data_IF_252899688084
#
_entry.id   IF_252899688084
#
_cell.length_a   1.000
_cell.length_b   1.000
_cell.length_c   1.000
_cell.angle_alpha   90.00
_cell.angle_beta   90.00
_cell.angle_gamma   90.00
#
_symmetry.space_group_name_H-M   'P 1'
#
loop_
_entity.id
_entity.type
_entity.pdbx_description
1 polymer ?
#
# COMPACT_ATOMS: atom_id res chain seq x y z
N UNK A 1 77.73 17.11 21.31
CA UNK A 1 77.44 15.72 20.27
C UNK A 1 76.15 15.11 20.51
N UNK A 2 75.55 14.97 19.30
CA UNK A 2 74.39 14.13 19.58
C UNK A 2 73.61 13.97 19.98
N UNK A 3 71.85 14.27 19.52
CA UNK A 3 70.62 13.43 18.36
C UNK A 3 69.68 14.44 18.58
N UNK A 4 69.25 14.55 16.96
CA UNK A 4 68.02 15.73 16.57
C UNK A 4 66.79 14.22 16.41
N UNK A 5 65.57 14.26 17.57
CA UNK A 5 65.08 13.30 17.38
C UNK A 5 63.69 14.25 16.47
N UNK A 6 63.76 13.96 15.35
CA UNK A 6 62.86 14.54 14.40
C UNK A 6 61.23 13.51 14.68
N UNK A 7 60.45 13.97 15.08
CA UNK A 7 59.05 13.27 15.46
C UNK A 7 58.19 14.01 13.76
N UNK A 8 58.51 12.68 13.13
CA UNK A 8 57.53 12.69 11.63
C UNK A 8 56.06 12.29 12.00
N UNK A 9 55.10 13.04 11.94
CA UNK A 9 53.64 13.44 11.94
C UNK A 9 53.18 12.18 10.62
N UNK A 10 53.10 11.27 11.04
CA UNK A 10 52.23 10.63 9.92
C UNK A 10 50.73 10.77 10.13
N UNK A 11 49.99 11.85 9.37
CA UNK A 11 49.00 11.67 9.15
C UNK A 11 48.65 10.45 8.17
N UNK A 12 47.88 9.52 9.13
CA UNK A 12 47.15 8.38 8.24
C UNK A 12 45.63 8.86 7.54
N UNK A 13 45.88 9.28 6.55
CA UNK A 13 44.31 9.61 6.06
C UNK A 13 43.70 8.32 6.12
N UNK A 14 42.50 8.04 7.00
CA UNK A 14 41.46 7.16 6.74
C UNK A 14 41.12 7.77 5.58
N UNK A 15 41.11 6.94 4.34
CA UNK A 15 39.67 7.14 3.41
C UNK A 15 38.08 6.53 4.14
N UNK A 16 37.88 7.45 5.21
CA UNK A 16 36.39 6.96 5.07
C UNK A 16 35.82 6.72 3.88
N UNK A 17 36.00 5.39 3.95
CA UNK A 17 34.78 4.55 3.41
C UNK A 17 33.52 5.11 3.87
N UNK A 18 32.95 6.21 3.24
CA UNK A 18 31.13 7.11 3.42
C UNK A 18 30.94 5.43 2.05
N UNK A 19 30.80 4.56 2.36
CA UNK A 19 30.24 3.64 1.44
C UNK A 19 29.17 4.14 1.81
N UNK A 20 28.72 4.32 0.11
CA UNK A 20 27.32 5.09 -0.13
C UNK A 20 25.98 4.68 0.86
N UNK A 21 25.61 4.72 1.68
CA UNK A 21 24.34 5.00 1.73
C UNK A 21 23.61 4.66 0.58
N UNK A 22 23.74 3.97 -0.38
CA UNK A 22 21.86 3.52 -1.56
C UNK A 22 21.27 3.52 -0.27
N UNK A 23 21.11 4.64 -0.34
CA UNK A 23 19.36 5.44 0.54
C UNK A 23 18.70 4.85 -0.13
N UNK A 24 17.83 4.17 0.39
CA UNK A 24 16.48 3.73 0.01
C UNK A 24 15.38 4.92 -0.22
N UNK A 25 15.68 5.21 -1.74
CA UNK A 25 14.65 6.44 -1.94
C UNK A 25 13.31 5.86 -2.09
N UNK A 26 12.83 5.39 -0.82
CA UNK A 26 11.14 5.60 -0.47
C UNK A 26 11.14 7.16 -0.59
N UNK A 27 10.17 7.62 -1.49
CA UNK A 27 10.05 8.93 -1.12
C UNK A 27 9.10 8.66 -0.12
N UNK A 28 8.99 9.78 0.73
CA UNK A 28 7.81 10.21 1.22
C UNK A 28 6.49 9.90 0.66
N UNK A 29 5.62 9.05 1.11
CA UNK A 29 4.27 9.34 0.58
C UNK A 29 3.54 10.27 0.23
N UNK A 30 2.99 10.60 -0.59
CA UNK A 30 2.23 11.58 -0.96
C UNK A 30 0.94 11.24 -1.65
N UNK A 31 -0.42 12.13 -1.08
CA UNK A 31 -1.82 11.81 -1.69
C UNK A 31 -2.16 11.06 -2.92
N UNK A 32 -2.47 10.29 -2.43
CA UNK A 32 -3.55 9.16 -3.94
C UNK A 32 -4.47 9.98 -4.39
N UNK A 33 -5.07 10.21 -3.57
CA UNK A 33 -6.51 11.33 -4.18
C UNK A 33 -5.84 12.68 -4.70
N UNK A 34 -6.87 13.24 -5.55
CA UNK A 34 -6.89 14.64 -5.90
C UNK A 34 -7.38 15.54 -5.46
N UNK A 35 -6.53 16.69 -4.58
CA UNK A 35 -7.29 17.48 -3.44
C UNK A 35 -8.36 18.11 -3.99
N UNK A 36 -8.43 18.52 -5.28
CA UNK A 36 -9.36 19.44 -6.11
C UNK A 36 -10.81 18.98 -6.16
N UNK A 37 -10.97 17.02 -6.56
CA UNK A 37 -11.54 16.45 -6.27
C UNK A 37 -12.28 16.34 -4.82
N UNK A 38 -11.72 16.35 -4.03
CA UNK A 38 -12.00 15.97 -2.58
C UNK A 38 -11.59 16.81 -1.69
N UNK A 39 -12.78 17.93 -1.68
CA UNK A 39 -12.61 18.95 -0.46
C UNK A 39 -12.06 18.80 1.17
N UNK A 40 -12.48 17.45 1.50
CA UNK A 40 -12.62 17.23 2.60
C UNK A 40 -11.52 15.87 2.91
N UNK A 41 -11.00 16.00 1.98
CA UNK A 41 -9.48 15.08 2.13
C UNK A 41 -8.70 15.24 3.38
N UNK A 42 -8.45 14.50 3.99
CA UNK A 42 -7.26 14.27 5.17
C UNK A 42 -5.81 13.64 4.65
N UNK A 43 -4.50 14.28 4.86
CA UNK A 43 -3.34 13.16 4.81
C UNK A 43 -2.45 13.59 6.07
N UNK A 44 -2.34 12.49 6.62
CA UNK A 44 -1.61 12.33 7.71
C UNK A 44 -0.50 11.50 7.67
N UNK A 45 0.54 12.29 7.93
CA UNK A 45 1.97 11.14 7.60
C UNK A 45 2.38 10.47 9.28
N UNK A 46 2.72 8.91 9.08
CA UNK A 46 2.91 8.25 10.31
C UNK A 46 4.40 8.09 10.33
N UNK A 47 4.90 7.69 11.05
CA UNK A 47 6.13 7.06 11.24
C UNK A 47 6.26 5.98 10.51
N UNK A 48 7.69 5.73 10.41
CA UNK A 48 8.34 4.35 9.56
C UNK A 48 7.92 4.45 7.89
N UNK A 49 7.50 5.42 7.01
CA UNK A 49 7.61 6.21 5.79
C UNK A 49 5.68 5.68 5.50
N UNK A 50 5.01 5.62 6.58
CA UNK A 50 3.82 5.58 6.60
C UNK A 50 2.86 6.79 6.18
N UNK A 51 1.68 6.69 5.75
CA UNK A 51 0.64 7.57 5.96
C UNK A 51 -0.91 6.90 5.34
N UNK A 52 -1.83 7.62 6.44
CA UNK A 52 -3.06 7.53 6.43
C UNK A 52 -3.71 8.91 5.38
N UNK A 53 -4.20 8.50 4.63
CA UNK A 53 -5.52 9.59 3.88
C UNK A 53 -6.89 9.01 4.24
N UNK A 54 -7.81 10.25 3.95
CA UNK A 54 -8.70 9.75 3.69
C UNK A 54 -9.83 10.82 3.33
N UNK A 55 -10.50 10.15 2.57
CA UNK A 55 -12.17 11.18 2.05
C UNK A 55 -13.19 10.41 1.73
N UNK A 56 -14.64 11.56 1.77
CA UNK A 56 -15.82 10.90 1.20
C UNK A 56 -15.86 11.68 -0.20
N UNK A 57 -16.19 10.22 -0.36
CA UNK A 57 -16.16 9.78 -2.08
C UNK A 57 -17.16 9.89 -2.78
N UNK A 58 -18.66 9.59 -2.00
CA UNK A 58 -20.21 9.35 -2.39
C UNK A 58 -20.83 9.37 -1.00
N UNK A 59 -22.11 9.85 -1.01
CA UNK A 59 -23.20 9.79 -0.19
C UNK A 59 -22.80 8.13 0.89
N UNK A 60 -22.47 8.55 2.32
CA UNK A 60 -22.30 7.29 3.03
C UNK A 60 -21.09 6.58 2.72
N UNK A 61 -20.14 6.70 1.82
CA UNK A 61 -18.78 6.15 1.67
C UNK A 61 -17.93 6.74 1.37
N UNK A 62 -16.61 6.60 2.71
CA UNK A 62 -15.85 6.80 3.27
C UNK A 62 -14.82 6.08 2.66
N UNK A 63 -13.26 6.57 1.46
CA UNK A 63 -12.60 6.17 1.30
C UNK A 63 -11.54 6.50 2.45
N UNK A 64 -10.40 5.15 2.69
CA UNK A 64 -9.41 5.32 3.96
C UNK A 64 -8.48 4.64 3.47
N UNK A 65 -6.95 5.23 2.90
CA UNK A 65 -5.94 4.89 2.48
C UNK A 65 -4.77 4.92 3.29
N UNK A 66 -4.24 3.37 3.71
CA UNK A 66 -3.50 2.84 4.26
C UNK A 66 -1.69 3.24 3.67
N UNK A 67 -1.24 3.92 3.55
CA UNK A 67 0.47 3.01 3.28
C UNK A 67 1.48 3.06 3.96
N UNK A 68 1.99 1.58 3.96
CA UNK A 68 2.60 1.51 4.38
C UNK A 68 4.28 1.19 3.27
N UNK A 69 5.43 1.34 4.43
CA UNK A 69 6.54 0.89 3.73
C UNK A 69 7.38 0.78 4.81
N UNK A 70 8.20 -0.23 4.41
CA UNK A 70 9.18 -1.45 5.12
C UNK A 70 10.44 -1.60 4.37
N UNK A 71 11.05 -2.29 4.70
CA UNK A 71 12.60 -1.95 3.50
C UNK A 71 12.45 -2.77 2.29
N UNK A 72 11.81 -4.18 2.36
CA UNK A 72 11.40 -4.75 1.30
C UNK A 72 10.13 -4.95 1.17
N UNK A 73 8.91 -3.62 1.46
CA UNK A 73 7.99 -4.46 1.78
C UNK A 73 7.04 -3.11 1.81
N UNK A 74 6.50 -2.89 0.53
CA UNK A 74 5.07 -1.98 0.37
C UNK A 74 3.80 -2.09 0.47
N UNK A 75 2.91 -1.52 0.90
CA UNK A 75 1.38 -1.92 1.16
C UNK A 75 0.63 -0.62 0.74
N UNK A 76 -0.32 -1.06 0.25
CA UNK A 76 -1.50 0.15 0.04
C UNK A 76 -2.84 -0.44 0.17
N UNK A 77 -3.45 0.00 1.29
CA UNK A 77 -4.89 -0.82 1.82
C UNK A 77 -5.58 0.52 1.50
N UNK A 78 -6.79 0.15 0.37
CA UNK A 78 -7.78 1.39 -0.27
C UNK A 78 -9.27 0.58 0.91
N UNK A 79 -9.22 1.61 1.64
CA UNK A 79 -10.68 0.72 2.53
C UNK A 79 -11.65 1.25 2.20
N UNK A 80 -13.01 1.02 1.51
CA UNK A 80 -14.34 1.98 1.89
C UNK A 80 -15.23 1.16 2.97
N UNK A 81 -15.33 2.42 3.27
CA UNK A 81 -16.08 2.43 4.94
C UNK A 81 -17.69 2.75 4.98
N UNK A 82 -18.80 2.09 4.96
CA UNK A 82 -19.61 2.25 4.58
C UNK A 82 -21.01 1.75 5.65
N UNK A 83 -22.59 2.22 5.87
CA UNK A 83 -23.29 2.38 6.91
C UNK A 83 -23.52 0.98 6.48
N UNK A 84 -23.70 -0.05 7.33
CA UNK A 84 -24.47 -1.77 6.98
C UNK A 84 -25.40 -1.61 6.14
N UNK A 85 -25.67 -2.38 5.08
CA UNK A 85 -27.10 -2.45 4.30
C UNK A 85 -28.22 -3.16 5.23
N UNK A 86 -29.22 -3.06 4.83
CA UNK A 86 -29.98 -4.39 5.35
C UNK A 86 -30.40 -5.42 4.72
N UNK A 87 -29.74 -6.76 4.94
CA UNK A 87 -29.88 -8.12 4.44
C UNK A 87 -28.31 -8.30 4.40
N UNK A 88 -28.43 -9.90 3.83
CA UNK A 88 -27.14 -10.66 3.65
C UNK A 88 -26.75 -10.32 2.65
N UNK A 89 -25.52 -9.45 1.92
CA UNK A 89 -24.63 -9.59 0.52
C UNK A 89 -23.38 -10.76 0.74
N UNK A 90 -23.85 -11.21 -0.72
CA UNK A 90 -22.38 -12.32 -0.80
C UNK A 90 -21.37 -11.14 -1.07
N UNK A 91 -19.61 -12.02 -1.42
CA UNK A 91 -18.75 -11.78 -1.38
C UNK A 91 -18.55 -10.71 -2.87
N UNK A 92 -19.04 -11.73 -4.40
CA UNK A 92 -19.16 -10.68 -5.52
C UNK A 92 -20.25 -9.74 -5.62
N UNK A 93 -20.81 -9.76 -4.93
CA UNK A 93 -22.02 -8.11 -4.21
C UNK A 93 -21.11 -6.77 -3.74
N UNK A 94 -20.02 -7.67 -2.87
CA UNK A 94 -19.12 -5.82 -2.46
C UNK A 94 -17.77 -6.43 -3.52
N UNK A 95 -17.40 -7.33 -4.22
CA UNK A 95 -16.84 -6.77 -5.46
C UNK A 95 -16.92 -5.92 -6.59
N UNK A 96 -18.30 -6.19 -6.74
CA UNK A 96 -18.68 -5.48 -7.94
C UNK A 96 -19.08 -3.45 -7.13
N UNK A 97 -19.69 -3.84 -6.09
CA UNK A 97 -19.58 -2.47 -5.54
C UNK A 97 -18.37 -1.66 -5.56
N UNK A 98 -17.03 -2.61 -4.64
CA UNK A 98 -15.74 -2.19 -4.92
C UNK A 98 -15.31 -1.60 -6.18
N UNK A 99 -15.52 -2.43 -7.11
CA UNK A 99 -14.88 -2.36 -8.39
C UNK A 99 -15.86 -0.83 -9.29
N UNK A 100 -16.88 -0.57 -8.60
CA UNK A 100 -17.68 0.74 -9.21
C UNK A 100 -16.80 1.60 -8.70
N UNK A 101 -16.79 1.52 -7.06
CA UNK A 101 -16.52 2.70 -6.66
C UNK A 101 -15.05 3.19 -7.14
N UNK A 102 -14.29 2.05 -6.71
CA UNK A 102 -12.72 2.71 -7.47
C UNK A 102 -12.26 3.08 -8.45
N UNK A 103 -13.35 2.38 -9.41
CA UNK A 103 -13.47 3.13 -11.22
C UNK A 103 -13.82 4.82 -11.14
N UNK A 104 -14.69 5.21 -10.15
CA UNK A 104 -14.54 6.22 -10.43
C UNK A 104 -13.83 7.49 -9.62
N UNK A 105 -12.87 6.96 -9.02
CA UNK A 105 -11.89 7.58 -8.41
C UNK A 105 -10.96 8.73 -8.98
N UNK A 106 -10.54 9.47 -8.85
CA UNK A 106 -10.50 11.27 -8.68
C UNK A 106 -8.82 10.73 -8.12
N UNK A 107 -7.55 10.00 -9.14
CA UNK A 107 -6.95 9.80 -8.30
C UNK A 107 -5.19 10.82 -8.81
N UNK A 108 -4.42 11.10 -8.05
CA UNK A 108 -3.21 12.11 -8.11
C UNK A 108 -2.28 11.19 -8.94
N UNK A 109 -0.94 11.35 -9.57
CA UNK A 109 -0.14 10.29 -10.04
C UNK A 109 0.85 9.30 -8.89
N UNK A 110 0.40 9.90 -7.98
CA UNK A 110 1.43 9.09 -6.83
C UNK A 110 0.48 8.11 -5.92
N UNK A 111 -0.95 7.84 -6.93
CA UNK A 111 -1.98 6.77 -6.49
C UNK A 111 -1.12 5.64 -6.76
N UNK A 112 -1.30 4.63 -5.96
CA UNK A 112 -0.58 2.93 -6.53
C UNK A 112 -1.34 2.40 -7.50
N UNK A 113 -1.10 1.74 -8.05
CA UNK A 113 -1.21 0.64 -9.21
C UNK A 113 -2.69 1.02 -9.20
N UNK A 114 -3.78 1.41 -9.29
CA UNK A 114 -5.19 1.71 -9.41
C UNK A 114 -5.81 1.00 -10.75
N UNK A 115 -4.80 0.77 -12.06
CA UNK A 115 -5.07 -0.27 -12.70
C UNK A 115 -4.88 -1.61 -12.10
N UNK A 116 -4.31 -2.14 -12.26
CA UNK A 116 -3.59 -3.45 -11.36
C UNK A 116 -4.86 -3.63 -10.35
N UNK A 117 -5.39 -2.85 -9.78
CA UNK A 117 -6.60 -3.06 -8.46
C UNK A 117 -7.76 -3.54 -9.06
N UNK A 118 -7.80 -2.36 -10.27
CA UNK A 118 -9.20 -2.86 -11.06
C UNK A 118 -9.17 -3.87 -11.46
N UNK A 119 -8.38 -4.39 -12.40
CA UNK A 119 -8.07 -5.85 -12.88
C UNK A 119 -8.05 -7.09 -12.41
N UNK A 120 -7.14 -6.89 -10.76
CA UNK A 120 -7.59 -7.92 -9.96
C UNK A 120 -9.18 -7.47 -9.48
N UNK A 121 -9.57 -7.18 -9.43
CA UNK A 121 -11.28 -6.85 -8.90
C UNK A 121 -12.19 -7.84 -9.97
N UNK A 122 -11.95 -7.42 -11.26
CA UNK A 122 -12.15 -8.23 -12.07
C UNK A 122 -12.18 -10.13 -12.46
N UNK A 123 -10.51 -10.18 -12.15
CA UNK A 123 -10.24 -11.60 -12.21
C UNK A 123 -11.23 -12.52 -10.90
N UNK A 124 -11.35 -11.12 -9.90
CA UNK A 124 -11.34 -12.16 -7.78
C UNK A 124 -12.84 -12.67 -8.09
N UNK A 125 -13.92 -12.29 -9.46
CA UNK A 125 -15.14 -13.05 -9.11
C UNK A 125 -15.02 -14.71 -9.40
N UNK A 126 -13.63 -15.40 -10.02
CA UNK A 126 -13.14 -16.79 -10.37
C UNK A 126 -12.14 -16.90 -9.40
N UNK A 127 -11.90 -16.25 -8.58
CA UNK A 127 -11.10 -16.79 -7.29
C UNK A 127 -12.07 -17.54 -6.12
N UNK A 128 -11.39 -19.18 -5.65
CA UNK A 128 -11.74 -19.61 -4.48
C UNK A 128 -11.48 -18.52 -2.91
N UNK A 129 -12.35 -18.05 -2.41
CA UNK A 129 -12.07 -17.54 -1.08
C UNK A 129 -10.89 -18.24 -0.16
N UNK A 130 -10.35 -17.62 0.65
CA UNK A 130 -9.23 -18.53 1.70
C UNK A 130 -9.47 -17.42 3.01
N UNK A 131 -9.61 -18.00 4.10
CA UNK A 131 -9.89 -17.17 5.57
C UNK A 131 -10.94 -15.93 5.23
N UNK A 132 -12.06 -16.52 4.14
CA UNK A 132 -12.43 -14.71 3.99
C UNK A 132 -12.02 -14.28 2.89
N UNK A 133 -11.23 -14.21 2.54
CA UNK A 133 -10.51 -13.19 1.50
C UNK A 133 -9.99 -13.85 0.03
N UNK A 134 -9.75 -12.98 -0.90
CA UNK A 134 -9.50 -13.18 -2.26
C UNK A 134 -8.35 -12.56 -2.32
N UNK A 135 -7.73 -13.44 -2.98
CA UNK A 135 -6.13 -12.51 -3.25
C UNK A 135 -5.31 -13.72 -4.46
N UNK A 136 -4.32 -12.83 -5.43
CA UNK A 136 -3.93 -13.53 -5.97
C UNK A 136 -2.62 -12.57 -6.24
N UNK A 137 -1.83 -13.49 -6.86
CA UNK A 137 -0.07 -12.73 -7.10
C UNK A 137 -0.01 -11.98 -8.66
N UNK A 138 0.76 -11.25 -8.44
CA UNK A 138 1.07 -10.17 -10.00
C UNK A 138 1.36 -11.33 -10.89
N UNK A 139 1.82 -11.68 -10.76
CA UNK A 139 2.30 -13.13 -11.63
C UNK A 139 1.02 -13.48 -12.47
N UNK A 140 -0.02 -14.01 -11.70
CA UNK A 140 -1.42 -14.27 -11.53
C UNK A 140 -1.10 -15.54 -11.10
N UNK A 141 -0.39 -16.55 -10.54
CA UNK A 141 -0.12 -17.27 -10.06
C UNK A 141 -1.13 -17.57 -8.51
N UNK A 142 -1.72 -18.53 -7.49
CA UNK A 142 -2.69 -18.54 -6.60
C UNK A 142 -1.35 -18.33 -5.23
N UNK A 143 -1.31 -17.63 -4.28
CA UNK A 143 -0.90 -17.39 -3.26
C UNK A 143 -0.32 -18.77 -2.46
N UNK A 144 0.62 -18.81 -1.96
CA UNK A 144 0.77 -20.57 -1.39
C UNK A 144 0.96 -20.03 0.24
N UNK A 145 0.03 -20.96 1.32
CA UNK A 145 0.30 -20.37 2.57
C UNK A 145 -0.45 -19.35 2.71
N UNK A 146 -1.71 -18.69 1.89
CA UNK A 146 -1.93 -17.10 1.70
C UNK A 146 -1.19 -16.08 1.78
N UNK A 147 0.08 -16.25 1.31
CA UNK A 147 0.99 -15.27 0.75
C UNK A 147 1.14 -15.57 -0.71
N UNK A 148 1.79 -14.37 -1.05
CA UNK A 148 2.91 -14.28 -2.84
C UNK A 148 3.87 -14.35 -2.67
N UNK A 149 4.98 -15.17 -3.02
CA UNK A 149 6.59 -15.22 -2.76
C UNK A 149 6.88 -13.48 -3.27
N UNK A 150 8.06 -13.85 -3.63
CA UNK A 150 9.10 -12.72 -4.16
C UNK A 150 9.23 -12.73 -5.51
N UNK A 151 8.95 -13.81 -6.05
CA UNK A 151 9.11 -13.82 -7.74
C UNK A 151 7.89 -13.17 -8.19
N UNK A 152 6.62 -13.37 -7.29
CA UNK A 152 5.18 -12.45 -7.74
C UNK A 152 5.70 -11.11 -7.64
N UNK A 153 6.46 -10.55 -6.66
CA UNK A 153 6.70 -8.96 -7.24
C UNK A 153 5.29 -8.95 -6.28
N UNK A 154 4.79 -9.23 -5.40
CA UNK A 154 3.59 -9.24 -4.22
C UNK A 154 2.17 -9.88 -4.85
N UNK A 155 1.07 -9.04 -4.90
CA UNK A 155 0.55 -9.66 -4.96
C UNK A 155 -0.99 -8.74 -4.84
N UNK A 156 -2.18 -8.77 -4.69
CA UNK A 156 -3.93 -8.01 -4.79
C UNK A 156 -4.36 -9.29 -3.55
N UNK A 157 -4.95 -8.15 -2.59
CA UNK A 157 -6.09 -8.82 -1.53
C UNK A 157 -7.46 -8.22 -1.65
N UNK A 158 -8.48 -8.72 -1.79
CA UNK A 158 -9.79 -8.22 -1.16
C UNK A 158 -10.62 -8.83 -0.08
N UNK A 159 -10.73 -7.94 0.74
CA UNK A 159 -11.38 -8.59 1.89
C UNK A 159 -12.61 -7.98 2.40
N UNK A 160 -13.50 -8.39 2.88
CA UNK A 160 -14.72 -7.75 3.43
C UNK A 160 -15.37 -7.73 4.69
N UNK A 161 -15.08 -7.00 5.66
CA UNK A 161 -15.17 -7.15 6.96
C UNK A 161 -16.36 -6.07 7.83
N UNK A 162 -17.67 -6.92 8.14
CA UNK A 162 -18.73 -6.46 8.77
C UNK A 162 -18.88 -6.32 10.04
N UNK A 163 -19.18 -5.55 10.64
CA UNK A 163 -19.43 -4.88 11.68
C UNK A 163 -20.91 -4.78 12.30
N UNK A 164 -21.59 -4.42 13.32
CA UNK A 164 -22.73 -4.10 13.93
C UNK A 164 -23.01 -3.19 12.57
N UNK A 165 -22.44 -1.94 12.28
CA UNK A 165 -23.02 -0.85 12.33
C UNK A 165 -22.45 -0.21 10.67
N UNK A 166 -21.10 -1.05 10.26
CA UNK A 166 -20.51 -0.41 9.52
C UNK A 166 -19.61 -2.15 8.36
N UNK A 167 -20.06 -1.46 6.93
CA UNK A 167 -19.16 -2.61 6.46
C UNK A 167 -18.09 -2.03 6.20
N UNK A 168 -16.65 -2.78 5.52
CA UNK A 168 -15.40 -1.89 6.02
C UNK A 168 -15.01 -3.34 4.38
N UNK A 169 -14.50 -2.91 3.11
CA UNK A 169 -14.17 -3.40 2.32
C UNK A 169 -12.67 -3.27 2.10
N UNK A 170 -11.68 -4.10 1.80
CA UNK A 170 -10.37 -3.70 1.78
C UNK A 170 -9.75 -3.93 0.64
N UNK A 171 -9.27 -3.12 -0.30
CA UNK A 171 -8.68 -4.05 -1.50
C UNK A 171 -7.14 -3.53 -1.03
N UNK A 172 -6.05 -4.22 -0.68
CA UNK A 172 -4.52 -4.15 -1.05
C UNK A 172 -3.97 -4.40 -2.05
N UNK A 173 -2.92 -3.60 -2.09
CA UNK A 173 -1.72 -3.51 -3.28
C UNK A 173 -0.82 -3.95 -2.26
N UNK A 174 0.13 -4.82 -2.51
CA UNK A 174 1.39 -5.46 -1.69
C UNK A 174 2.36 -5.72 -2.80
N UNK A 175 3.63 -5.35 -2.35
CA UNK A 175 4.63 -5.04 -3.52
C UNK A 175 6.12 -5.66 -2.51
N UNK A 176 6.49 -7.03 -2.57
CA UNK A 176 7.72 -7.27 -2.11
C UNK A 176 8.54 -7.00 -2.95
N UNK A 177 9.98 -6.39 -2.39
CA UNK A 177 10.64 -5.62 -3.17
C UNK A 177 12.29 -6.18 -2.66
#
# INVERSE_FOLDING_TARGET
MKIYAAALALALALPGAAQAAEACTFQPPSPALQAQAYPQQTFVRKKNNGAAESAQVEKDVRLEILHSQCVDTLVTEYTLVLPRPAGAHDLNYWLDFAAAEMQRLKTSKAARDVPGLLAFLKKAHGLKPAAGKLAICKDGTAPVDGECDFESLGGYIFKVDTTRNAVRITITDYASA
#
